data_IF_319154979946
#
_entry.id   IF_319154979946
#
_cell.length_a   1.000
_cell.length_b   1.000
_cell.length_c   1.000
_cell.angle_alpha   90.00
_cell.angle_beta   90.00
_cell.angle_gamma   90.00
#
_symmetry.space_group_name_H-M   'P 1'
#
loop_
_entity.id
_entity.type
_entity.pdbx_description
1 polymer ?
#
# COMPACT_ATOMS: atom_id res chain seq x y z
N UNK A 1 -12.44 -27.89 -12.69
CA UNK A 1 -12.77 -26.59 -13.94
C UNK A 1 -13.60 -25.87 -12.65
N UNK A 2 -13.10 -24.38 -12.84
CA UNK A 2 -13.78 -23.52 -11.48
C UNK A 2 -15.15 -22.98 -12.16
N UNK A 3 -16.22 -23.16 -11.48
CA UNK A 3 -17.33 -22.64 -11.98
C UNK A 3 -17.40 -21.46 -12.55
N UNK A 4 -18.29 -21.01 -13.80
CA UNK A 4 -18.88 -19.90 -14.39
C UNK A 4 -18.80 -18.63 -13.76
N UNK A 5 -19.48 -18.72 -12.77
CA UNK A 5 -20.09 -17.74 -11.44
C UNK A 5 -18.30 -16.99 -10.88
N UNK A 6 -17.24 -18.21 -10.90
CA UNK A 6 -16.04 -17.79 -10.19
C UNK A 6 -15.07 -16.73 -11.31
N UNK A 7 -15.28 -17.18 -12.31
CA UNK A 7 -14.33 -16.73 -13.61
C UNK A 7 -14.94 -15.28 -13.89
N UNK A 8 -16.49 -15.10 -13.76
CA UNK A 8 -16.89 -13.80 -13.59
C UNK A 8 -16.40 -13.37 -12.73
N UNK A 9 -16.56 -13.13 -11.62
CA UNK A 9 -16.28 -12.49 -9.88
C UNK A 9 -14.58 -12.22 -10.34
N UNK A 10 -13.74 -13.13 -10.92
CA UNK A 10 -12.23 -12.88 -11.00
C UNK A 10 -11.95 -11.33 -12.08
N UNK A 11 -13.14 -11.47 -13.04
CA UNK A 11 -12.97 -10.64 -14.18
C UNK A 11 -13.04 -9.47 -13.93
N UNK A 12 -14.28 -9.14 -13.08
CA UNK A 12 -14.74 -8.39 -12.38
C UNK A 12 -13.17 -7.44 -11.10
N UNK A 13 -12.96 -8.19 -10.73
CA UNK A 13 -11.92 -7.57 -9.66
C UNK A 13 -10.88 -7.02 -10.44
N UNK A 14 -10.24 -8.28 -11.69
CA UNK A 14 -9.21 -7.43 -12.29
C UNK A 14 -9.27 -6.58 -13.07
N UNK A 15 -10.40 -6.17 -13.51
CA UNK A 15 -10.95 -4.96 -14.29
C UNK A 15 -11.07 -3.70 -13.42
N UNK A 16 -11.43 -3.89 -12.02
CA UNK A 16 -11.46 -2.78 -10.86
C UNK A 16 -9.63 -2.51 -10.93
N UNK A 17 -9.20 -3.22 -10.47
CA UNK A 17 -7.67 -3.21 -10.19
C UNK A 17 -6.97 -2.37 -10.92
N UNK A 18 -7.24 -3.12 -12.36
CA UNK A 18 -6.65 -2.22 -13.69
C UNK A 18 -6.78 -0.74 -14.08
N UNK A 19 -8.36 -0.62 -13.64
CA UNK A 19 -9.21 0.69 -13.62
C UNK A 19 -8.28 1.89 -12.49
N UNK A 20 -8.21 1.08 -11.42
CA UNK A 20 -7.39 1.56 -10.25
C UNK A 20 -6.25 2.22 -10.57
N UNK A 21 -4.97 0.85 -11.21
CA UNK A 21 -4.21 1.37 -11.58
C UNK A 21 -4.03 2.33 -13.02
N UNK A 22 -4.68 2.31 -14.02
CA UNK A 22 -4.62 3.08 -14.74
C UNK A 22 -4.98 4.71 -14.43
N UNK A 23 -5.88 4.95 -13.59
CA UNK A 23 -6.59 6.22 -12.48
C UNK A 23 -4.91 6.55 -12.01
N UNK A 24 -4.51 5.93 -11.11
CA UNK A 24 -3.21 6.23 -10.66
C UNK A 24 -1.85 6.73 -11.92
N UNK A 25 -1.56 5.87 -12.45
CA UNK A 25 -0.98 6.39 -13.83
C UNK A 25 -1.53 7.84 -14.46
N UNK A 26 -2.90 7.87 -14.76
CA UNK A 26 -3.10 9.15 -15.20
C UNK A 26 -3.02 10.46 -14.55
N UNK A 27 -3.28 10.41 -13.43
CA UNK A 27 -2.66 10.69 -12.07
C UNK A 27 -1.65 11.48 -12.24
N UNK A 28 -0.45 10.43 -12.06
CA UNK A 28 1.29 10.48 -12.09
C UNK A 28 1.07 10.94 -13.82
N UNK A 29 1.40 12.08 -14.23
CA UNK A 29 1.69 12.84 -14.95
C UNK A 29 3.57 12.49 -15.24
N UNK A 30 3.86 11.43 -15.44
CA UNK A 30 5.32 11.32 -15.67
C UNK A 30 6.21 11.89 -16.16
N UNK A 31 5.63 12.56 -17.63
CA UNK A 31 6.46 13.17 -18.61
C UNK A 31 6.38 14.83 -17.38
N UNK A 32 5.71 15.50 -17.07
CA UNK A 32 5.59 16.97 -16.71
C UNK A 32 6.12 16.33 -14.99
N UNK A 33 6.34 15.16 -14.36
CA UNK A 33 7.20 15.24 -12.82
C UNK A 33 8.77 15.22 -13.55
N UNK A 34 8.91 14.68 -14.27
CA UNK A 34 10.26 14.70 -14.98
C UNK A 34 10.77 15.82 -15.66
N UNK A 35 10.02 16.38 -16.86
CA UNK A 35 10.16 18.07 -16.70
C UNK A 35 10.25 18.78 -15.46
N UNK A 36 9.80 18.79 -14.52
CA UNK A 36 9.75 19.88 -13.54
C UNK A 36 11.32 19.11 -12.59
N UNK A 37 11.43 17.93 -12.92
CA UNK A 37 12.87 17.58 -12.10
C UNK A 37 14.30 17.71 -12.67
N UNK A 38 14.38 18.05 -14.33
CA UNK A 38 14.96 18.60 -14.90
C UNK A 38 15.91 19.60 -14.58
N UNK A 39 15.57 20.69 -14.39
CA UNK A 39 16.13 21.39 -13.92
C UNK A 39 17.24 21.82 -12.26
N UNK A 40 16.63 20.76 -11.72
CA UNK A 40 17.22 20.19 -10.64
C UNK A 40 18.27 19.55 -10.29
N UNK A 41 18.47 18.48 -11.66
CA UNK A 41 19.27 17.58 -11.89
C UNK A 41 20.60 18.40 -12.90
N UNK A 42 19.81 19.09 -13.62
CA UNK A 42 21.00 19.83 -14.56
C UNK A 42 21.95 21.98 -13.20
N UNK A 43 20.94 21.65 -12.21
CA UNK A 43 21.61 22.39 -11.21
C UNK A 43 22.46 22.38 -10.54
N UNK A 44 22.94 20.66 -10.73
CA UNK A 44 24.28 19.90 -9.98
C UNK A 44 24.23 20.20 -8.57
N UNK A 45 23.18 20.23 -7.69
CA UNK A 45 22.89 20.52 -6.47
C UNK A 45 22.34 19.61 -5.77
N UNK A 46 21.94 18.54 -6.20
CA UNK A 46 22.03 17.19 -5.71
C UNK A 46 22.54 16.19 -6.53
N UNK A 47 23.93 16.34 -5.76
CA UNK A 47 25.12 14.71 -6.25
C UNK A 47 24.29 13.47 -5.41
N UNK A 48 24.08 13.28 -6.42
CA UNK A 48 23.36 11.54 -6.57
C UNK A 48 24.45 11.16 -6.36
N UNK A 49 25.40 10.70 -5.38
CA UNK A 49 26.61 9.37 -5.00
C UNK A 49 25.42 8.37 -5.52
N UNK A 50 25.80 8.11 -6.56
CA UNK A 50 25.40 6.74 -6.75
C UNK A 50 26.00 5.57 -5.99
N UNK A 51 27.16 5.87 -5.23
CA UNK A 51 27.20 4.77 -3.95
C UNK A 51 26.24 4.81 -2.74
N UNK A 52 25.83 5.85 -2.53
CA UNK A 52 25.05 5.47 -1.92
C UNK A 52 24.05 5.00 -1.46
N UNK A 53 22.82 5.00 -2.68
CA UNK A 53 21.72 4.71 -2.88
C UNK A 53 22.16 2.97 -3.00
N UNK A 54 23.17 2.41 -3.41
CA UNK A 54 23.48 1.43 -4.16
C UNK A 54 24.25 0.73 -2.79
N UNK A 55 24.80 1.57 -1.93
CA UNK A 55 25.08 0.91 -0.96
C UNK A 55 24.59 0.83 0.49
N UNK A 56 23.47 1.54 0.79
CA UNK A 56 22.42 1.58 1.79
C UNK A 56 21.59 0.21 0.93
N UNK A 57 21.27 0.00 -0.41
CA UNK A 57 20.71 -0.77 -0.64
C UNK A 57 21.75 -2.39 -0.64
N UNK A 58 22.63 -2.05 -1.09
CA UNK A 58 23.58 -3.13 -0.79
C UNK A 58 24.23 -3.83 0.17
N UNK A 59 24.28 -2.87 1.33
CA UNK A 59 24.45 -2.94 3.19
C UNK A 59 23.24 -3.71 3.72
N UNK A 60 21.92 -2.91 3.38
CA UNK A 60 20.48 -3.61 3.47
C UNK A 60 20.59 -5.01 3.23
N UNK A 61 21.34 -5.73 1.78
CA UNK A 61 21.11 -6.97 1.52
C UNK A 61 22.35 -7.97 1.87
N UNK A 62 23.31 -6.84 1.86
CA UNK A 62 24.64 -7.81 2.32
C UNK A 62 24.61 -8.40 3.75
N UNK A 63 24.30 -7.18 4.69
CA UNK A 63 23.63 -7.78 6.33
C UNK A 63 23.03 -8.85 6.58
N UNK A 64 21.59 -8.76 5.69
CA UNK A 64 20.78 -9.61 5.51
C UNK A 64 20.96 -11.32 5.59
N UNK A 65 22.78 -11.35 4.37
CA UNK A 65 23.30 -12.52 4.16
C UNK A 65 24.23 -13.24 5.01
N UNK A 66 24.76 -11.94 5.43
CA UNK A 66 26.18 -12.52 6.33
C UNK A 66 26.05 -12.95 7.43
N UNK A 67 24.77 -12.83 8.07
CA UNK A 67 24.41 -12.97 9.44
C UNK A 67 23.29 -13.09 9.57
N UNK A 68 23.18 -14.79 10.07
CA UNK A 68 21.76 -15.35 10.63
C UNK A 68 21.78 -15.13 12.22
N UNK A 69 21.66 -13.70 12.45
CA UNK A 69 21.28 -13.33 14.28
C UNK A 69 20.11 -13.00 14.35
N UNK A 70 19.26 -14.04 14.08
CA UNK A 70 18.08 -14.27 14.99
C UNK A 70 16.89 -12.82 14.21
N UNK A 71 16.49 -12.90 12.89
CA UNK A 71 15.01 -12.81 13.33
C UNK A 71 14.70 -13.06 13.81
N UNK A 72 14.08 -12.54 15.25
CA UNK A 72 12.61 -12.54 16.26
C UNK A 72 12.13 -13.15 15.03
N UNK A 73 11.12 -14.27 15.36
CA UNK A 73 10.07 -14.56 14.22
C UNK A 73 9.30 -13.42 13.38
N UNK A 74 9.59 -14.05 11.91
CA UNK A 74 8.31 -13.09 11.35
C UNK A 74 7.38 -12.57 11.59
N UNK A 75 6.73 -12.72 12.68
CA UNK A 75 5.21 -12.42 13.54
C UNK A 75 6.57 -11.80 14.08
N UNK A 76 7.33 -11.16 14.87
CA UNK A 76 7.86 -10.17 15.58
C UNK A 76 7.99 -8.78 14.61
N UNK A 77 8.83 -8.84 12.85
CA UNK A 77 9.06 -8.37 12.42
C UNK A 77 7.92 -7.22 12.11
N UNK A 78 6.71 -8.08 11.62
CA UNK A 78 5.41 -7.89 11.58
C UNK A 78 4.19 -7.01 12.38
N UNK A 79 4.83 -7.41 13.77
CA UNK A 79 4.15 -6.79 14.94
C UNK A 79 4.96 -5.03 15.05
N UNK A 80 6.50 -5.25 14.74
CA UNK A 80 7.25 -3.70 15.06
C UNK A 80 7.11 -3.13 13.74
N UNK A 81 6.20 -3.81 12.70
CA UNK A 81 6.10 -2.44 11.37
C UNK A 81 5.10 -2.22 11.74
N UNK A 82 3.71 -2.68 12.03
CA UNK A 82 2.47 -2.63 12.42
C UNK A 82 2.60 -1.36 13.37
N UNK A 83 3.11 -1.85 14.66
CA UNK A 83 3.44 -0.26 15.11
C UNK A 83 3.71 0.51 15.24
N UNK A 84 5.11 0.57 14.25
CA UNK A 84 5.30 1.86 13.53
C UNK A 84 4.77 2.55 12.81
N UNK A 85 4.19 1.75 11.86
CA UNK A 85 2.92 1.79 11.20
C UNK A 85 1.46 3.07 11.80
N UNK A 86 1.46 2.24 12.79
CA UNK A 86 0.25 2.59 13.57
C UNK A 86 0.49 3.76 14.49
N UNK A 87 1.40 4.28 14.99
CA UNK A 87 2.48 4.94 15.56
C UNK A 87 2.48 6.58 14.79
N UNK A 88 3.10 6.02 13.32
CA UNK A 88 3.16 7.24 12.76
C UNK A 88 1.53 7.67 12.04
N UNK A 89 0.72 6.66 11.67
CA UNK A 89 -0.84 7.28 11.54
C UNK A 89 -1.77 7.81 13.15
N UNK A 90 -1.45 7.66 14.06
CA UNK A 90 -1.51 8.02 14.89
C UNK A 90 -1.38 9.96 15.17
N UNK A 91 -0.07 9.81 15.29
CA UNK A 91 0.70 10.95 15.51
C UNK A 91 0.40 11.87 13.89
N UNK A 92 0.32 11.41 12.94
CA UNK A 92 -0.61 12.48 11.55
C UNK A 92 -2.04 12.50 11.97
N UNK A 93 -3.06 11.52 12.47
CA UNK A 93 -4.10 12.17 13.19
C UNK A 93 -4.69 13.44 13.92
N UNK A 94 -3.38 13.51 15.30
CA UNK A 94 -3.27 14.41 16.24
C UNK A 94 -2.56 15.47 15.86
N UNK A 95 -1.82 15.27 15.42
CA UNK A 95 -0.72 16.30 15.12
C UNK A 95 -0.85 17.45 13.44
N UNK A 96 -2.16 16.72 12.96
CA UNK A 96 -2.04 17.18 11.63
C UNK A 96 -3.07 18.61 11.96
N UNK A 97 -3.04 19.45 11.33
CA UNK A 97 -3.74 20.99 11.88
C UNK A 97 -4.97 20.74 10.26
N UNK A 98 -5.06 19.80 9.24
CA UNK A 98 -5.42 19.45 8.24
C UNK A 98 -6.61 18.14 8.82
N UNK A 99 -7.70 17.94 8.07
CA UNK A 99 -8.41 16.65 8.53
C UNK A 99 -7.85 16.13 7.04
N UNK A 100 -7.52 14.85 7.85
CA UNK A 100 -7.52 13.70 7.05
C UNK A 100 -7.40 13.22 5.30
N UNK A 101 -8.91 13.82 5.13
CA UNK A 101 -9.23 13.74 3.45
C UNK A 101 -8.52 15.03 3.08
N UNK A 102 -8.41 15.97 3.37
CA UNK A 102 -7.33 17.11 2.81
C UNK A 102 -5.83 16.55 2.50
N UNK A 103 -5.26 15.53 3.54
CA UNK A 103 -4.01 14.96 3.83
C UNK A 103 -4.00 13.45 2.36
N UNK A 104 -4.87 13.24 2.46
CA UNK A 104 -4.95 11.89 1.66
C UNK A 104 -5.81 11.56 0.33
N UNK A 105 -6.76 12.55 -0.28
CA UNK A 105 -7.64 13.04 -0.88
C UNK A 105 -6.87 13.63 -1.96
N UNK A 106 -6.97 13.13 -3.18
CA UNK A 106 -6.10 14.34 -4.22
C UNK A 106 -7.48 15.23 -4.95
N UNK A 107 -7.33 16.41 -4.62
CA UNK A 107 -8.30 17.66 -5.70
C UNK A 107 -8.29 17.34 -7.03
N UNK A 108 -9.33 17.55 -7.19
CA UNK A 108 -10.08 17.50 -8.81
C UNK A 108 -8.94 18.26 -9.51
N UNK A 109 -8.88 19.67 -9.01
CA UNK A 109 -8.20 20.95 -9.23
C UNK A 109 -6.84 20.63 -10.13
N UNK A 110 -6.97 20.97 -11.42
CA UNK A 110 -5.41 21.00 -12.38
C UNK A 110 -4.17 21.88 -11.44
N UNK A 111 -3.44 21.07 -10.81
CA UNK A 111 -2.40 21.84 -10.11
C UNK A 111 -1.49 21.98 -11.40
N UNK A 112 -0.96 23.41 -11.33
CA UNK A 112 0.48 23.69 -12.61
C UNK A 112 1.81 23.52 -11.70
N UNK A 113 1.79 24.13 -10.61
CA UNK A 113 2.97 24.58 -9.28
C UNK A 113 3.32 22.62 -9.15
N UNK A 114 4.69 22.85 -9.24
CA UNK A 114 5.32 21.66 -9.09
C UNK A 114 5.04 20.78 -7.81
N UNK A 115 4.90 21.38 -6.33
CA UNK A 115 4.73 20.69 -5.28
C UNK A 115 3.29 19.94 -5.23
N UNK A 116 2.30 21.22 -5.56
CA UNK A 116 0.92 20.39 -5.15
C UNK A 116 1.01 19.81 -6.80
N UNK A 117 1.45 19.83 -7.76
CA UNK A 117 1.42 18.25 -8.68
C UNK A 117 1.98 16.93 -7.82
N UNK A 118 3.26 16.84 -7.36
CA UNK A 118 3.67 16.25 -6.70
C UNK A 118 2.55 15.51 -5.82
N UNK A 119 2.40 16.44 -4.77
CA UNK A 119 1.35 16.39 -3.97
C UNK A 119 -0.04 15.18 -4.08
N UNK A 120 -0.63 15.86 -5.40
CA UNK A 120 -1.90 14.99 -6.02
C UNK A 120 -1.03 13.37 -6.47
N UNK A 121 0.30 13.55 -7.12
CA UNK A 121 0.64 11.98 -7.55
C UNK A 121 0.63 11.18 -6.20
N UNK A 122 1.39 11.91 -5.27
CA UNK A 122 1.69 10.78 -4.01
C UNK A 122 0.06 10.76 -3.17
N UNK A 123 -1.00 11.00 -3.14
CA UNK A 123 -2.18 11.06 -2.79
C UNK A 123 -2.46 10.25 -3.63
N UNK A 124 -2.74 10.47 -4.75
CA UNK A 124 -3.52 9.43 -5.90
C UNK A 124 -2.70 7.96 -5.80
N UNK A 125 -1.61 8.10 -5.63
CA UNK A 125 -0.48 6.51 -5.55
C UNK A 125 -1.45 6.13 -4.27
N UNK A 126 -0.58 6.41 -3.19
CA UNK A 126 -1.21 5.78 -1.92
C UNK A 126 -2.83 6.04 -1.90
N UNK A 127 -3.50 6.45 -1.97
CA UNK A 127 -5.29 5.71 -1.76
C UNK A 127 -5.14 4.52 -3.35
N UNK A 128 -5.02 4.72 -4.19
CA UNK A 128 -4.75 3.94 -5.37
C UNK A 128 -4.01 2.54 -5.00
N UNK A 129 -3.16 2.65 -4.22
CA UNK A 129 -2.46 1.32 -3.77
C UNK A 129 -3.11 0.93 -2.59
N UNK A 130 -3.21 1.11 -1.40
CA UNK A 130 -4.48 0.57 -0.73
C UNK A 130 -5.43 0.38 -0.94
N UNK A 131 -6.04 0.84 -1.74
CA UNK A 131 -7.49 0.28 -2.42
C UNK A 131 -7.34 -0.73 -3.29
N UNK A 132 -6.19 -0.79 -3.97
CA UNK A 132 -6.27 -1.91 -4.52
C UNK A 132 -5.92 -3.59 -3.67
N UNK A 133 -4.75 -2.90 -2.60
CA UNK A 133 -4.34 -4.11 -1.67
C UNK A 133 -5.82 -4.54 -0.70
N UNK A 134 -6.59 -3.68 -0.75
CA UNK A 134 -7.73 -4.03 0.32
C UNK A 134 -8.91 -4.72 -0.62
N UNK A 135 -9.24 -4.35 -1.92
CA UNK A 135 -10.00 -5.21 -3.11
C UNK A 135 -9.54 -6.66 -2.91
N UNK A 136 -7.87 -6.60 -2.86
CA UNK A 136 -7.78 -8.00 -2.95
C UNK A 136 -7.64 -9.31 -1.79
N UNK A 137 -7.40 -7.76 -0.92
CA UNK A 137 -8.02 -8.57 0.39
C UNK A 137 -9.38 -9.33 0.77
N UNK A 138 -10.58 -8.60 0.59
CA UNK A 138 -11.85 -9.05 0.09
C UNK A 138 -12.06 -9.82 -0.76
N UNK A 139 -11.02 -9.96 -1.50
CA UNK A 139 -11.28 -11.21 -2.99
C UNK A 139 -10.70 -12.53 -2.13
N UNK A 140 -9.45 -11.80 -1.45
CA UNK A 140 -8.71 -13.31 -0.99
C UNK A 140 -9.94 -14.25 -0.11
N UNK A 141 -10.48 -13.07 0.93
CA UNK A 141 -11.31 -13.85 1.74
C UNK A 141 -12.88 -14.57 1.13
N UNK A 142 -12.86 -14.24 0.18
CA UNK A 142 -14.07 -14.51 -0.38
C UNK A 142 -13.65 -15.55 -1.58
N UNK A 143 -12.64 -15.81 -1.95
CA UNK A 143 -11.93 -17.37 -2.14
C UNK A 143 -11.15 -17.93 -1.24
N UNK A 144 -11.38 -18.02 0.15
CA UNK A 144 -11.07 -18.45 1.14
C UNK A 144 -12.43 -19.45 1.41
N UNK A 145 -13.19 -18.11 1.24
CA UNK A 145 -14.73 -18.48 1.50
C UNK A 145 -15.31 -20.16 0.33
N UNK A 146 -14.90 -19.57 -0.89
CA UNK A 146 -15.49 -20.74 -2.11
C UNK A 146 -14.93 -21.70 -1.80
N UNK A 147 -13.61 -21.80 -1.15
CA UNK A 147 -12.72 -22.45 -1.17
C UNK A 147 -13.15 -23.77 -0.10
N UNK A 148 -14.65 -23.66 0.83
CA UNK A 148 -14.38 -24.12 2.38
C UNK A 148 -13.39 -23.80 3.26
N UNK A 149 -12.84 -23.15 3.20
CA UNK A 149 -11.72 -23.09 4.27
C UNK A 149 -11.94 -21.49 5.27
N UNK A 150 -12.58 -20.73 4.85
CA UNK A 150 -13.12 -19.73 5.66
C UNK A 150 -14.58 -19.28 5.55
N UNK A 151 -15.48 -20.04 6.84
CA UNK A 151 -16.90 -19.95 7.06
C UNK A 151 -17.09 -18.85 6.69
N UNK A 152 -18.46 -18.35 6.94
CA UNK A 152 -19.74 -17.27 6.68
C UNK A 152 -18.87 -15.65 7.81
N UNK A 153 -17.65 -16.09 8.31
CA UNK A 153 -16.87 -14.64 8.58
C UNK A 153 -16.16 -13.73 7.65
N UNK A 154 -16.02 -14.28 6.41
CA UNK A 154 -15.68 -14.08 5.56
C UNK A 154 -16.03 -12.37 4.79
N UNK A 155 -17.33 -12.10 5.35
CA UNK A 155 -17.80 -10.77 5.31
C UNK A 155 -17.64 -10.00 6.12
N UNK A 156 -16.73 -10.58 7.48
CA UNK A 156 -17.31 -9.55 8.73
C UNK A 156 -15.51 -9.47 8.64
N UNK A 157 -15.03 -10.16 8.31
CA UNK A 157 -13.36 -9.63 8.14
C UNK A 157 -12.71 -8.79 7.03
N UNK A 158 -14.10 -8.50 5.92
CA UNK A 158 -14.17 -7.44 4.64
C UNK A 158 -14.36 -6.52 5.50
N UNK A 159 -15.70 -5.96 6.01
CA UNK A 159 -16.05 -5.20 6.68
C UNK A 159 -15.50 -4.50 7.72
N UNK A 160 -14.62 -5.31 8.19
CA UNK A 160 -13.86 -4.83 9.41
C UNK A 160 -12.36 -3.91 8.82
N UNK A 161 -12.09 -4.20 7.60
CA UNK A 161 -11.09 -3.61 6.91
C UNK A 161 -10.88 -2.10 7.06
N UNK A 162 -12.16 -1.43 6.68
CA UNK A 162 -12.53 0.24 6.73
C UNK A 162 -12.26 0.44 8.10
N UNK A 163 -12.78 -0.15 9.14
CA UNK A 163 -13.01 0.29 10.27
C UNK A 163 -11.65 -0.09 11.11
N UNK A 164 -10.68 -1.07 10.51
CA UNK A 164 -9.91 -1.18 11.44
C UNK A 164 -8.67 -0.06 10.55
N UNK A 165 -8.76 0.56 9.36
CA UNK A 165 -7.80 1.52 8.67
C UNK A 165 -8.13 3.02 9.32
N UNK A 166 -9.47 3.30 9.71
CA UNK A 166 -9.64 4.64 10.70
C UNK A 166 -8.77 4.55 12.47
N UNK A 167 -8.64 3.36 12.82
CA UNK A 167 -8.45 3.35 14.37
C UNK A 167 -6.42 2.93 14.20
N UNK A 168 -6.49 1.88 13.15
CA UNK A 168 -4.60 1.54 13.16
C UNK A 168 -4.26 2.47 11.67
N UNK A 169 -4.44 3.00 10.76
CA UNK A 169 -4.07 3.33 9.79
C UNK A 169 -3.72 1.95 8.45
N UNK A 170 -3.99 2.24 7.23
CA UNK A 170 -3.96 1.55 5.90
C UNK A 170 -3.23 0.04 6.11
N UNK A 171 -1.59 0.60 6.24
CA UNK A 171 -0.71 0.35 6.76
C UNK A 171 -0.96 -1.09 7.69
N UNK A 172 -0.71 -0.75 8.78
CA UNK A 172 -1.42 -2.05 9.46
C UNK A 172 -2.66 -2.83 9.35
N UNK A 173 -4.01 -2.46 8.55
CA UNK A 173 -4.43 -2.65 8.46
C UNK A 173 -4.79 -3.71 7.30
N UNK A 174 -3.42 -3.38 6.79
CA UNK A 174 -3.07 -4.33 5.48
C UNK A 174 -2.55 -5.52 6.01
N UNK A 175 -1.41 -5.69 7.04
CA UNK A 175 -0.73 -6.06 7.25
C UNK A 175 -1.56 -6.90 8.38
N UNK A 176 -2.60 -6.61 9.23
CA UNK A 176 -3.16 -7.90 9.65
C UNK A 176 -4.35 -8.57 8.74
N UNK A 177 -4.92 -8.12 8.19
CA UNK A 177 -5.56 -8.68 6.86
C UNK A 177 -4.89 -9.93 6.15
N UNK A 178 -3.90 -9.61 5.69
CA UNK A 178 -2.88 -10.09 5.00
C UNK A 178 -2.42 -11.80 6.24
N UNK A 179 -2.23 -11.18 7.31
CA UNK A 179 -1.99 -11.73 8.68
C UNK A 179 -2.91 -13.44 8.51
N UNK A 180 -4.16 -12.75 8.69
CA UNK A 180 -5.38 -13.60 9.03
C UNK A 180 -5.57 -14.50 7.52
N UNK A 181 -5.44 -13.92 6.51
CA UNK A 181 -5.19 -14.87 5.32
C UNK A 181 -4.76 -16.07 5.18
N UNK A 182 -3.08 -15.60 5.81
CA UNK A 182 -2.34 -16.65 6.09
C UNK A 182 -2.49 -17.55 7.32
N UNK A 183 -3.25 -17.25 8.18
CA UNK A 183 -3.40 -17.91 9.09
C UNK A 183 -4.36 -19.03 8.79
N UNK A 184 -5.66 -18.96 8.24
CA UNK A 184 -6.78 -20.05 7.47
C UNK A 184 -6.10 -20.51 6.59
N UNK A 185 -5.22 -20.10 5.83
CA UNK A 185 -4.50 -21.12 4.90
C UNK A 185 -3.85 -22.02 5.42
N UNK A 186 -2.80 -21.78 6.51
CA UNK A 186 -2.54 -22.64 7.02
C UNK A 186 -2.81 -23.66 8.42
N UNK A 187 -3.99 -23.32 8.75
CA UNK A 187 -4.77 -23.90 9.47
C UNK A 187 -5.69 -25.10 9.39
N UNK A 188 -5.68 -25.32 7.93
CA UNK A 188 -6.21 -26.00 7.32
C UNK A 188 -5.25 -27.09 6.42
#
# INVERSE_FOLDING_TARGET
MAPNNIKIIRAIVAVTLLSISLWTAIIMDLEKIVAQQQPFIESGVIEWTSGIAVAVSSSITKDRISGAGSFASLKSLLVILGAISTAVWLFKITSSPFPIATVFLPRAEVQSDFVFHTRKALQADEVGTFMAAFLWLIFSFCDLHIAGLLDGRWLLYSTMLPVATVFAGPGTTLLIGWYLKEITLTAN
#
